data_IF_305959388639
#
_entry.id   IF_305959388639
#
_cell.length_a   1.000
_cell.length_b   1.000
_cell.length_c   1.000
_cell.angle_alpha   90.00
_cell.angle_beta   90.00
_cell.angle_gamma   90.00
#
_symmetry.space_group_name_H-M   'P 1'
#
loop_
_entity.id
_entity.type
_entity.pdbx_description
1 polymer ?
#
# COMPACT_ATOMS: atom_id res chain seq x y z
N UNK A 1 40.13 24.80 -10.27
CA UNK A 1 39.41 24.14 -9.85
C UNK A 1 38.91 23.32 -10.66
N UNK A 2 38.81 21.93 -10.00
CA UNK A 2 38.29 20.99 -11.53
C UNK A 2 36.65 20.69 -10.26
N UNK A 3 35.48 21.11 -11.03
CA UNK A 3 34.82 21.24 -10.08
C UNK A 3 34.29 19.51 -10.32
N UNK A 4 34.10 18.77 -8.99
CA UNK A 4 33.23 17.14 -9.19
C UNK A 4 31.81 17.62 -9.24
N UNK A 5 31.71 16.97 -10.08
CA UNK A 5 30.22 16.92 -10.56
C UNK A 5 29.47 15.59 -9.90
N UNK A 6 29.08 16.33 -8.46
CA UNK A 6 28.45 14.73 -7.87
C UNK A 6 26.80 14.96 -8.77
N UNK A 7 26.42 13.46 -8.42
CA UNK A 7 25.61 13.51 -9.27
C UNK A 7 24.38 12.91 -8.29
N UNK A 8 22.98 13.60 -8.15
CA UNK A 8 21.77 13.51 -7.50
C UNK A 8 21.70 12.00 -7.59
N UNK A 9 21.31 11.97 -5.88
CA UNK A 9 20.93 10.30 -5.49
C UNK A 9 19.69 10.24 -5.16
N UNK A 10 18.52 9.50 -4.94
CA UNK A 10 17.39 8.96 -4.64
C UNK A 10 17.67 9.85 -2.90
N UNK A 11 18.05 9.62 -2.20
CA UNK A 11 18.75 11.09 -1.51
C UNK A 11 17.71 12.28 -1.48
N UNK A 12 18.93 12.83 -2.47
CA UNK A 12 19.02 14.02 -2.18
C UNK A 12 17.59 14.65 -3.35
N UNK A 13 16.67 14.01 -3.96
CA UNK A 13 15.49 14.23 -4.50
C UNK A 13 14.41 14.10 -3.38
N UNK A 14 14.38 13.14 -2.98
CA UNK A 14 13.31 12.83 -1.72
C UNK A 14 13.30 13.64 -0.66
N UNK A 15 15.02 14.44 -0.14
CA UNK A 15 14.66 16.05 0.71
C UNK A 15 13.90 17.23 -0.41
N UNK A 16 15.02 17.03 -1.13
CA UNK A 16 14.15 18.15 -2.16
C UNK A 16 12.98 18.41 -2.31
N UNK A 17 11.92 17.44 -2.72
CA UNK A 17 10.86 17.21 -2.61
C UNK A 17 9.95 17.49 -1.34
N UNK A 18 10.34 16.64 -0.40
CA UNK A 18 10.00 16.65 1.06
C UNK A 18 9.98 18.20 1.78
N UNK A 19 10.88 18.85 1.09
CA UNK A 19 11.15 20.78 1.44
C UNK A 19 9.68 21.29 0.62
N UNK A 20 9.72 21.16 -0.49
CA UNK A 20 9.26 21.67 -1.08
C UNK A 20 7.45 21.36 -0.39
N UNK A 21 6.91 20.08 -0.27
CA UNK A 21 5.67 19.86 0.18
C UNK A 21 5.70 20.56 1.64
N UNK A 22 6.46 20.63 2.58
CA UNK A 22 6.84 21.53 3.85
C UNK A 22 6.31 22.88 3.61
N UNK A 23 7.29 23.55 2.51
CA UNK A 23 6.89 24.59 2.30
C UNK A 23 5.30 24.93 1.48
N UNK A 24 4.44 24.01 0.58
CA UNK A 24 3.31 24.18 -0.01
C UNK A 24 3.77 24.57 -1.00
N UNK A 25 5.21 24.64 -2.12
CA UNK A 25 5.84 25.65 -2.91
C UNK A 25 5.42 24.18 -4.27
N UNK A 26 4.23 24.11 -4.73
CA UNK A 26 4.34 23.02 -6.15
C UNK A 26 4.99 24.03 -6.98
N UNK A 27 4.99 24.84 -7.40
CA UNK A 27 5.67 25.29 -8.49
C UNK A 27 7.42 24.65 -8.47
N UNK A 28 7.81 24.73 -7.48
CA UNK A 28 9.35 24.28 -7.16
C UNK A 28 9.17 22.57 -6.85
N UNK A 29 7.89 22.17 -6.48
CA UNK A 29 7.37 20.48 -6.73
C UNK A 29 7.67 19.80 -8.00
N UNK A 30 7.36 20.54 -9.07
CA UNK A 30 7.16 20.63 -10.17
C UNK A 30 7.78 20.41 -11.10
N UNK A 31 9.11 21.69 -10.79
CA UNK A 31 10.56 21.81 -11.45
C UNK A 31 11.48 20.59 -11.01
N UNK A 32 11.31 20.22 -9.98
CA UNK A 32 12.19 19.13 -8.81
C UNK A 32 11.38 17.27 -9.60
N UNK A 33 9.82 17.27 -9.86
CA UNK A 33 9.30 16.05 -10.59
C UNK A 33 9.55 16.39 -12.10
N UNK A 34 9.73 17.29 -12.69
CA UNK A 34 10.65 17.14 -14.04
C UNK A 34 12.40 16.82 -13.91
N UNK A 35 12.78 17.21 -13.15
CA UNK A 35 14.64 16.68 -13.32
C UNK A 35 14.14 14.97 -12.51
N UNK A 36 13.50 14.98 -11.86
CA UNK A 36 13.69 12.86 -11.61
C UNK A 36 13.15 12.48 -12.58
N UNK A 37 12.27 12.90 -13.26
CA UNK A 37 11.72 12.13 -14.62
C UNK A 37 12.98 12.11 -15.74
N UNK A 38 13.59 12.99 -15.93
CA UNK A 38 14.93 13.56 -17.08
C UNK A 38 16.02 12.53 -16.77
N UNK A 39 15.99 12.50 -15.03
CA UNK A 39 17.39 11.68 -14.13
C UNK A 39 16.92 9.99 -14.37
N UNK A 40 15.66 9.67 -14.76
CA UNK A 40 15.45 8.43 -14.91
C UNK A 40 15.07 7.40 -13.13
N UNK A 41 14.66 8.91 -12.11
CA UNK A 41 14.36 8.27 -10.89
C UNK A 41 12.58 8.32 -10.58
N UNK A 42 11.79 7.90 -11.41
CA UNK A 42 10.47 8.01 -11.21
C UNK A 42 9.77 6.69 -11.09
N UNK A 43 11.09 6.02 -11.24
CA UNK A 43 10.45 4.00 -11.30
C UNK A 43 10.83 4.48 -9.03
N UNK A 44 11.50 4.62 -8.45
CA UNK A 44 11.98 5.29 -7.73
C UNK A 44 11.05 4.54 -6.03
N UNK A 45 10.77 4.01 -5.83
CA UNK A 45 9.62 4.29 -4.91
C UNK A 45 9.77 5.38 -3.55
N UNK A 46 10.48 5.49 -3.05
CA UNK A 46 10.99 6.46 -2.02
C UNK A 46 10.64 7.90 -2.67
N UNK A 47 11.08 8.12 -4.00
CA UNK A 47 11.13 9.30 -4.52
C UNK A 47 9.37 9.23 -5.25
N UNK A 48 8.08 8.15 -5.25
CA UNK A 48 7.04 8.12 -5.75
C UNK A 48 6.29 8.57 -4.50
N UNK A 49 6.61 8.29 -3.54
CA UNK A 49 5.94 8.91 -2.60
C UNK A 49 6.30 10.20 -1.91
N UNK A 50 7.51 10.38 -2.25
CA UNK A 50 7.54 11.47 -1.85
C UNK A 50 6.99 12.83 -2.52
N UNK A 51 7.01 12.53 -3.78
CA UNK A 51 6.08 13.06 -4.64
C UNK A 51 4.72 13.56 -4.61
N UNK A 52 3.69 11.85 -4.43
CA UNK A 52 2.36 11.54 -4.30
C UNK A 52 2.45 12.75 -2.72
N UNK A 53 3.44 12.62 -1.83
CA UNK A 53 3.24 13.78 -0.31
C UNK A 53 2.87 14.78 -0.44
N UNK A 54 4.10 15.32 -1.23
CA UNK A 54 4.27 16.81 -1.62
C UNK A 54 2.90 17.51 -2.75
N UNK A 55 2.25 16.62 -2.98
CA UNK A 55 1.21 17.28 -4.06
C UNK A 55 0.34 16.74 -3.14
N UNK A 56 -0.14 16.26 -2.01
CA UNK A 56 -1.52 15.98 -1.24
C UNK A 56 -1.09 16.91 -0.10
N UNK A 57 -0.01 17.50 -0.01
CA UNK A 57 0.31 18.90 1.03
C UNK A 57 0.24 19.78 0.73
N UNK A 58 0.02 20.28 -0.88
CA UNK A 58 -0.16 21.13 -1.95
C UNK A 58 -1.39 21.28 -2.39
N UNK A 59 -2.49 20.41 -1.61
CA UNK A 59 -3.97 20.44 -2.24
C UNK A 59 -3.81 20.01 -4.14
N UNK A 60 -2.78 19.62 -4.43
CA UNK A 60 -2.55 19.16 -6.07
C UNK A 60 -2.26 17.59 -6.49
N UNK A 61 -2.82 16.86 -5.87
CA UNK A 61 -2.35 15.64 -5.79
C UNK A 61 -2.46 15.08 -7.10
N UNK A 62 -3.64 15.46 -8.43
CA UNK A 62 -3.39 15.35 -9.59
C UNK A 62 -2.30 15.66 -10.22
N UNK A 63 -1.42 16.32 -9.99
CA UNK A 63 0.11 16.73 -10.57
C UNK A 63 0.63 15.53 -10.24
N UNK A 64 0.63 14.69 -9.61
CA UNK A 64 1.64 13.53 -8.83
C UNK A 64 1.80 12.91 -10.01
N UNK A 65 1.23 12.48 -11.66
CA UNK A 65 1.36 11.84 -12.57
C UNK A 65 0.96 10.24 -12.18
N UNK A 66 0.67 10.00 -10.76
CA UNK A 66 0.28 8.62 -10.54
C UNK A 66 -1.60 8.22 -10.15
N UNK A 67 -1.21 7.03 -10.83
CA UNK A 67 -2.72 6.89 -10.79
C UNK A 67 -3.35 6.27 -9.21
N UNK A 68 -4.24 7.13 -8.35
CA UNK A 68 -4.89 7.37 -6.93
C UNK A 68 -5.60 5.84 -7.02
N UNK A 69 -5.85 5.69 -6.03
CA UNK A 69 -6.81 4.21 -5.29
C UNK A 69 -7.25 4.34 -4.07
N UNK A 70 -8.48 4.72 -3.83
CA UNK A 70 -8.95 4.94 -2.28
C UNK A 70 -9.59 3.99 -1.78
N UNK A 71 -9.61 3.26 -0.70
CA UNK A 71 -10.58 2.50 0.02
C UNK A 71 -10.70 2.63 0.67
N UNK A 72 -12.16 2.85 1.52
CA UNK A 72 -12.77 2.63 2.38
C UNK A 72 -13.49 1.99 3.16
N UNK A 73 -13.50 1.82 4.40
CA UNK A 73 -14.35 0.53 5.07
C UNK A 73 -16.10 0.33 4.56
N UNK A 74 -16.50 -0.51 4.22
CA UNK A 74 -17.32 -0.26 4.13
C UNK A 74 -18.05 0.17 2.49
N UNK A 75 -17.41 1.12 2.16
CA UNK A 75 -17.36 1.54 0.49
C UNK A 75 -17.67 0.89 -0.64
N UNK A 76 -18.05 1.40 -1.42
CA UNK A 76 -18.38 0.97 -3.20
C UNK A 76 -18.14 1.64 -4.03
N UNK A 77 -17.35 3.33 -3.82
CA UNK A 77 -16.94 4.01 -4.16
C UNK A 77 -15.84 4.00 -5.55
N UNK A 78 -15.11 2.93 -4.95
CA UNK A 78 -14.04 2.24 -6.51
C UNK A 78 -14.57 1.94 -7.92
N UNK A 79 -14.12 2.22 -8.55
CA UNK A 79 -14.66 1.95 -10.20
C UNK A 79 -14.85 0.45 -10.15
N UNK A 80 -13.60 -0.33 -9.15
CA UNK A 80 -13.53 -1.96 -9.69
C UNK A 80 -14.20 -2.33 -8.11
N UNK A 81 -14.88 -2.02 -7.49
CA UNK A 81 -15.47 -2.21 -6.14
C UNK A 81 -16.13 -3.52 -6.54
N UNK A 82 -16.86 -4.10 -7.03
CA UNK A 82 -16.99 -5.62 -6.92
C UNK A 82 -16.53 -6.24 -7.61
N UNK A 83 -15.45 -6.63 -8.03
CA UNK A 83 -14.23 -7.04 -8.72
C UNK A 83 -13.33 -7.34 -7.45
N UNK A 84 -12.88 -6.35 -6.97
CA UNK A 84 -11.89 -6.38 -5.58
C UNK A 84 -12.90 -7.19 -4.60
N UNK A 85 -13.61 -7.01 -4.11
CA UNK A 85 -14.46 -7.68 -3.41
C UNK A 85 -14.96 -9.12 -3.34
N UNK A 86 -15.37 -9.49 -4.78
CA UNK A 86 -15.21 -10.71 -5.37
C UNK A 86 -14.31 -11.64 -5.18
N UNK A 87 -13.20 -10.85 -5.61
CA UNK A 87 -11.55 -11.67 -5.30
C UNK A 87 -10.86 -11.82 -4.27
N UNK A 88 -11.50 -10.75 -3.35
CA UNK A 88 -11.47 -10.70 -1.78
C UNK A 88 -11.95 -12.24 -1.06
N UNK A 89 -13.58 -12.40 -1.46
CA UNK A 89 -13.95 -13.70 -1.33
C UNK A 89 -13.49 -14.81 -1.76
N UNK A 90 -13.06 -15.02 -2.76
CA UNK A 90 -11.58 -15.93 -3.20
C UNK A 90 -10.65 -16.10 -2.16
N UNK A 91 -10.32 -15.32 -2.31
CA UNK A 91 -8.46 -15.54 -1.33
C UNK A 91 -8.93 -15.54 -0.32
N UNK A 92 -9.83 -15.30 0.53
CA UNK A 92 -9.89 -15.44 1.74
C UNK A 92 -10.67 -16.94 1.88
N UNK A 93 -11.97 -17.95 0.99
CA UNK A 93 -12.05 -19.27 0.86
C UNK A 93 -10.50 -19.94 0.41
N UNK A 94 -10.21 -19.47 -0.20
CA UNK A 94 -8.20 -19.76 -0.62
C UNK A 94 -7.53 -20.99 0.72
N UNK A 95 -7.90 -19.37 1.59
CA UNK A 95 -6.64 -19.28 2.83
C UNK A 95 -7.73 -20.01 4.04
N UNK A 96 -8.66 -20.10 4.30
CA UNK A 96 -9.51 -20.97 4.90
C UNK A 96 -8.97 -22.84 4.53
N UNK A 97 -9.46 -22.92 3.70
CA UNK A 97 -8.93 -24.32 2.85
C UNK A 97 -7.48 -24.44 3.62
N UNK A 98 -6.15 -23.88 3.57
CA UNK A 98 -5.06 -23.65 3.97
C UNK A 98 -5.01 -23.32 5.63
N UNK A 99 -5.87 -23.06 6.38
CA UNK A 99 -6.26 -23.18 7.73
C UNK A 99 -5.87 -21.67 8.08
N UNK A 100 -6.43 -20.50 6.96
CA UNK A 100 -6.25 -19.14 8.14
C UNK A 100 -7.86 -18.97 8.68
N UNK A 101 -7.86 -18.83 9.73
CA UNK A 101 -9.07 -18.45 10.49
C UNK A 101 -9.13 -16.70 10.57
N UNK A 102 -10.33 -15.71 10.19
CA UNK A 102 -10.55 -14.53 10.57
C UNK A 102 -10.46 -14.34 11.68
N UNK A 103 -9.96 -13.43 12.42
CA UNK A 103 -10.06 -12.93 13.67
C UNK A 103 -11.20 -11.86 13.67
N UNK A 104 -12.28 -11.87 13.90
CA UNK A 104 -13.46 -10.94 14.30
C UNK A 104 -13.43 -10.66 15.40
N UNK A 105 -12.10 -9.66 15.85
CA UNK A 105 -12.15 -9.03 16.99
C UNK A 105 -13.41 -8.67 17.70
N UNK A 106 -13.77 -9.28 18.93
CA UNK A 106 -14.87 -9.61 19.40
C UNK A 106 -15.75 -8.62 19.81
N UNK A 107 -17.04 -8.00 19.31
CA UNK A 107 -17.93 -7.17 20.21
C UNK A 107 -19.36 -7.85 19.54
N UNK A 108 -19.47 -8.57 19.08
CA UNK A 108 -20.68 -8.46 18.23
C UNK A 108 -20.98 -10.78 18.29
N UNK A 109 -22.40 -10.31 19.19
CA UNK A 109 -22.80 -12.37 19.05
C UNK A 109 -22.94 -12.80 18.04
N UNK A 110 -22.94 -14.00 17.61
CA UNK A 110 -23.26 -14.79 16.27
C UNK A 110 -24.95 -14.21 15.66
N UNK A 111 -25.82 -14.28 16.19
CA UNK A 111 -26.72 -13.33 15.83
C UNK A 111 -26.99 -12.05 14.92
N UNK A 112 -25.91 -11.52 15.56
CA UNK A 112 -25.64 -9.79 14.93
C UNK A 112 -24.75 -9.98 13.63
N UNK A 113 -23.91 -10.81 13.48
CA UNK A 113 -23.12 -11.41 12.07
C UNK A 113 -23.84 -11.84 11.07
N UNK A 114 -24.88 -12.05 11.73
CA UNK A 114 -25.84 -12.60 10.37
C UNK A 114 -26.80 -11.88 9.37
N UNK A 115 -26.67 -10.51 10.40
CA UNK A 115 -27.20 -9.47 9.95
C UNK A 115 -26.47 -8.51 9.23
N UNK A 116 -25.58 -8.07 9.63
CA UNK A 116 -24.82 -7.08 8.39
C UNK A 116 -23.89 -7.28 7.35
N UNK A 117 -23.87 -6.61 6.41
CA UNK A 117 -23.21 -6.63 5.39
C UNK A 117 -21.74 -6.92 5.62
N UNK A 118 -21.18 -8.17 5.27
CA UNK A 118 -20.10 -8.57 5.00
C UNK A 118 -18.50 -7.93 4.87
N UNK A 119 -19.24 -7.08 4.48
CA UNK A 119 -18.22 -5.98 3.89
C UNK A 119 -17.86 -4.69 5.02
N UNK A 120 -18.47 -4.85 5.95
CA UNK A 120 -18.31 -3.71 6.96
C UNK A 120 -17.09 -3.77 8.54
N UNK A 121 -16.39 -5.55 7.80
CA UNK A 121 -15.39 -5.62 8.60
C UNK A 121 -14.01 -5.67 7.82
N UNK A 122 -13.96 -5.15 6.57
CA UNK A 122 -12.78 -5.62 5.70
C UNK A 122 -11.73 -3.95 6.11
N UNK A 123 -10.39 -4.44 6.16
CA UNK A 123 -9.80 -3.47 6.32
C UNK A 123 -9.25 -3.19 5.26
N UNK A 124 -8.49 -1.83 5.20
CA UNK A 124 -7.70 -0.89 4.25
C UNK A 124 -6.59 -1.90 3.49
N UNK A 125 -6.10 -2.73 4.04
CA UNK A 125 -4.79 -3.34 3.90
C UNK A 125 -5.33 -4.52 2.86
N UNK A 126 -6.29 -5.25 3.24
CA UNK A 126 -6.86 -6.37 2.53
C UNK A 126 -7.27 -5.91 1.27
N UNK A 127 -7.97 -5.03 0.92
CA UNK A 127 -8.57 -4.62 -0.08
C UNK A 127 -7.13 -3.70 -1.17
N UNK A 128 -6.05 -3.12 -0.32
CA UNK A 128 -5.03 -2.41 -1.10
C UNK A 128 -4.51 -3.67 -2.09
N UNK A 129 -4.40 -4.95 -1.23
CA UNK A 129 -3.67 -6.12 -1.85
C UNK A 129 -4.40 -6.95 -2.94
N UNK A 130 -5.53 -6.99 -2.03
CA UNK A 130 -6.60 -7.61 -3.29
C UNK A 130 -6.65 -7.09 -4.44
N UNK A 131 -6.53 -5.31 -4.19
CA UNK A 131 -6.45 -4.71 -5.83
C UNK A 131 -5.34 -5.10 -6.34
N UNK A 132 -4.19 -5.02 -5.44
CA UNK A 132 -2.87 -4.85 -6.13
C UNK A 132 -2.32 -6.47 -7.12
N UNK A 133 -3.22 -7.47 -6.65
CA UNK A 133 -3.36 -8.93 -7.00
C UNK A 133 -3.97 -9.00 -8.16
N UNK A 134 -5.30 -8.28 -8.42
CA UNK A 134 -5.92 -7.73 -9.52
C UNK A 134 -5.48 -7.14 -10.57
N UNK A 135 -4.41 -6.40 -10.72
CA UNK A 135 -4.07 -4.85 -11.18
C UNK A 135 -2.95 -5.26 -12.09
N UNK A 136 -2.40 -6.10 -10.90
CA UNK A 136 -0.18 -6.13 -11.16
C UNK A 136 0.05 -7.40 -11.84
N UNK A 137 1.04 -7.34 -13.05
CA UNK A 137 1.23 -8.65 -13.43
C UNK A 137 1.99 -9.88 -12.36
N UNK A 138 1.61 -11.08 -12.91
CA UNK A 138 2.50 -12.11 -11.60
C UNK A 138 3.90 -11.94 -11.54
N UNK A 139 4.37 -12.45 -10.34
CA UNK A 139 5.97 -11.92 -10.10
C UNK A 139 6.40 -10.71 -9.38
N UNK A 140 5.42 -9.74 -10.24
CA UNK A 140 5.95 -8.68 -9.43
C UNK A 140 5.69 -8.12 -7.89
N UNK A 141 6.68 -7.85 -6.90
CA UNK A 141 6.68 -7.73 -5.87
C UNK A 141 5.04 -6.67 -5.60
N UNK A 142 4.30 -6.56 -4.13
CA UNK A 142 3.23 -5.87 -3.61
C UNK A 142 3.84 -5.04 -3.25
N UNK A 143 3.57 -3.68 -3.14
CA UNK A 143 4.48 -2.82 -1.31
C UNK A 143 3.37 -2.05 -1.23
N UNK A 144 2.31 -2.05 -0.29
CA UNK A 144 1.89 -1.22 0.56
C UNK A 144 2.37 -0.45 1.89
N UNK A 145 1.66 -0.03 1.82
CA UNK A 145 2.40 1.77 2.89
C UNK A 145 1.03 1.70 3.64
N UNK A 146 0.84 1.81 5.08
CA UNK A 146 0.20 2.15 6.06
C UNK A 146 0.54 3.25 7.28
N UNK A 147 -0.03 4.07 7.42
CA UNK A 147 0.24 5.69 8.30
C UNK A 147 -0.20 4.52 9.70
N UNK A 148 -1.33 3.71 9.90
CA UNK A 148 -1.47 2.81 11.28
C UNK A 148 -0.80 2.12 11.65
N UNK A 149 -0.54 1.48 12.66
CA UNK A 149 -0.05 -0.06 12.85
C UNK A 149 -1.07 -1.00 11.82
N UNK A 150 -0.63 -2.22 11.42
CA UNK A 150 -1.27 -3.64 10.71
C UNK A 150 -2.33 -4.36 11.74
N UNK A 151 -3.21 -4.76 11.83
CA UNK A 151 -3.11 -5.57 12.54
C UNK A 151 -3.30 -7.01 12.48
N UNK A 152 -3.02 -8.05 13.74
CA UNK A 152 -3.43 -9.48 14.15
C UNK A 152 -3.68 -9.91 13.04
N UNK A 153 -5.33 -9.67 12.72
CA UNK A 153 -5.65 -10.41 11.46
C UNK A 153 -5.09 -10.04 9.87
N UNK A 154 -5.56 -8.88 9.54
CA UNK A 154 -4.50 -8.41 8.21
C UNK A 154 -2.95 -9.16 8.15
N UNK A 155 -2.27 -9.08 9.31
CA UNK A 155 -0.71 -9.72 9.08
C UNK A 155 -0.88 -10.77 8.95
N UNK A 156 -1.86 -12.03 9.50
CA UNK A 156 -1.66 -12.98 9.45
C UNK A 156 -2.38 -13.43 8.53
N UNK A 157 -3.71 -12.51 7.75
CA UNK A 157 -4.43 -13.37 6.22
C UNK A 157 -2.79 -12.69 4.89
N UNK A 158 -2.69 -11.80 5.48
CA UNK A 158 -1.33 -11.30 4.03
C UNK A 158 0.04 -12.67 4.63
N UNK A 159 0.28 -13.28 5.36
CA UNK A 159 1.00 -13.92 5.16
C UNK A 159 0.72 -15.65 4.49
N UNK A 160 -0.98 -15.55 4.58
CA UNK A 160 -1.78 -16.69 3.82
C UNK A 160 -1.47 -16.39 2.15
N UNK A 161 -1.61 -15.19 1.93
CA UNK A 161 -2.23 -14.63 0.68
C UNK A 161 0.02 -14.82 -0.16
N UNK A 162 0.34 -14.12 0.80
CA UNK A 162 1.94 -14.61 0.06
C UNK A 162 2.06 -16.07 -0.52
N UNK A 163 1.42 -17.37 0.44
CA UNK A 163 1.76 -18.46 -0.24
C UNK A 163 0.61 -18.77 -0.85
N UNK A 164 -0.51 -18.47 -1.13
CA UNK A 164 -1.45 -18.77 -2.22
C UNK A 164 -0.93 -18.04 -3.79
N UNK A 165 -0.78 -16.22 -3.75
CA UNK A 165 -0.46 -15.92 -5.12
C UNK A 165 1.23 -16.29 -4.80
N UNK A 166 2.52 -16.74 -4.23
CA UNK A 166 3.35 -16.96 -4.76
C UNK A 166 4.16 -16.13 -4.83
N UNK A 167 3.89 -14.83 -4.29
CA UNK A 167 4.23 -13.52 -4.28
C UNK A 167 4.84 -12.87 -3.33
N UNK A 168 5.66 -11.93 -3.23
CA UNK A 168 6.43 -11.32 -2.05
C UNK A 168 5.82 -9.90 -1.69
N UNK A 169 5.16 -10.03 -0.54
CA UNK A 169 4.15 -8.53 0.08
C UNK A 169 5.42 -7.90 0.76
N UNK A 170 5.44 -6.59 0.56
CA UNK A 170 5.77 -6.02 1.43
C UNK A 170 4.95 -4.88 1.94
N UNK A 171 4.86 -5.18 2.99
CA UNK A 171 3.46 -3.86 3.86
C UNK A 171 4.77 -3.24 5.28
N UNK A 172 4.49 -1.78 4.86
CA UNK A 172 5.22 -0.72 5.85
C UNK A 172 3.93 -0.06 6.42
N UNK A 173 4.28 -0.33 7.83
CA UNK A 173 3.31 0.03 9.16
C UNK A 173 4.02 1.35 9.59
N UNK A 174 3.31 2.04 10.51
CA UNK A 174 3.86 3.19 10.91
C UNK A 174 4.84 2.82 11.64
N UNK A 175 5.31 1.14 12.62
CA UNK A 175 6.60 1.24 13.50
C UNK A 175 7.64 0.05 12.18
N UNK A 176 7.31 -0.01 11.55
CA UNK A 176 8.11 -1.02 10.85
C UNK A 176 7.65 -1.92 9.17
N UNK A 177 8.75 -2.11 8.47
CA UNK A 177 8.57 -2.73 7.15
C UNK A 177 8.54 -4.68 7.86
N UNK A 178 7.67 -5.52 7.00
CA UNK A 178 6.75 -6.15 7.14
C UNK A 178 7.23 -7.21 5.96
N UNK A 179 8.32 -8.36 5.44
CA UNK A 179 8.03 -8.75 4.58
C UNK A 179 7.97 -10.19 4.33
N UNK A 180 6.61 -10.48 3.71
CA UNK A 180 5.95 -11.75 3.85
C UNK A 180 5.98 -12.35 2.08
N UNK A 181 6.69 -13.57 2.72
CA UNK A 181 6.90 -14.79 1.64
C UNK A 181 6.43 -15.77 1.82
N UNK A 182 6.00 -16.64 0.89
CA UNK A 182 5.75 -17.94 1.01
C UNK A 182 4.97 -18.58 2.73
N UNK A 183 4.13 -17.88 2.96
CA UNK A 183 3.01 -17.88 4.52
C UNK A 183 4.18 -17.58 5.51
N UNK A 184 5.10 -16.70 5.68
CA UNK A 184 6.08 -16.08 6.46
C UNK A 184 6.50 -14.73 6.68
N UNK A 185 6.39 -13.94 7.31
CA UNK A 185 6.82 -12.72 7.87
C UNK A 185 8.04 -12.43 8.39
N UNK A 186 8.69 -11.38 8.38
CA UNK A 186 10.15 -11.25 8.29
C UNK A 186 10.10 -10.53 10.08
N UNK A 187 9.12 -10.28 10.61
CA UNK A 187 8.76 -9.72 11.88
C UNK A 187 8.60 -11.35 12.68
N UNK A 188 8.36 -12.15 12.26
CA UNK A 188 8.40 -13.94 13.30
C UNK A 188 7.51 -13.63 14.47
N UNK A 189 6.42 -12.81 14.19
CA UNK A 189 5.43 -12.65 14.72
C UNK A 189 5.43 -11.98 16.11
N UNK A 190 6.52 -11.06 16.22
CA UNK A 190 6.70 -10.38 17.21
C UNK A 190 6.27 -9.12 16.37
N UNK A 191 4.92 -8.89 16.15
CA UNK A 191 3.99 -7.57 15.71
C UNK A 191 4.06 -6.67 16.80
#
# INVERSE_FOLDING_TARGET
MNKVEVEPSVFTFTSAVSAAGNLAEVKQGKLIQAMIFKRGFDSEIEISNALITMYAKCGSISDSKRKIHAFFVGDKLHPLADEIYEYLEELNNRAADIGYVQDHNSLLNETEMEQKDPTLYVHSEKLAVTFALLSLPDGIPIRVMKNLRVCSDCHNWIKFISRISNREIVVRDAYRFHHFENGNCSCKDFW
#
